data_IF_202206491682
#
_entry.id   IF_202206491682
#
_cell.length_a   1.000
_cell.length_b   1.000
_cell.length_c   1.000
_cell.angle_alpha   90.00
_cell.angle_beta   90.00
_cell.angle_gamma   90.00
#
_symmetry.space_group_name_H-M   'P 1'
#
loop_
_entity.id
_entity.type
_entity.pdbx_description
1 polymer ?
#
# COMPACT_ATOMS: atom_id res chain seq x y z
N UNK A 1 4.93 -9.60 -24.90
CA UNK A 1 6.29 -8.73 -23.69
C UNK A 1 5.85 -7.66 -23.33
N UNK A 2 5.18 -6.68 -23.74
CA UNK A 2 3.83 -5.83 -22.93
C UNK A 2 3.55 -5.95 -21.62
N UNK A 3 2.89 -7.49 -21.69
CA UNK A 3 2.47 -7.54 -20.01
C UNK A 3 3.93 -8.16 -19.04
N UNK A 4 4.21 -8.48 -19.08
CA UNK A 4 5.73 -8.85 -18.18
C UNK A 4 6.10 -7.55 -18.04
N UNK A 5 6.57 -6.63 -18.89
CA UNK A 5 7.28 -5.34 -18.92
C UNK A 5 6.33 -4.70 -17.72
N UNK A 6 4.60 -4.46 -17.50
CA UNK A 6 3.63 -4.02 -17.33
C UNK A 6 3.93 -4.31 -15.68
N UNK A 7 3.72 -5.85 -15.43
CA UNK A 7 3.85 -6.42 -14.26
C UNK A 7 5.06 -6.40 -13.72
N UNK A 8 6.30 -6.24 -13.56
CA UNK A 8 7.54 -5.75 -13.21
C UNK A 8 7.50 -4.28 -13.05
N UNK A 9 6.75 -3.11 -14.10
CA UNK A 9 6.87 -2.07 -13.66
C UNK A 9 5.82 -1.96 -12.64
N UNK A 10 4.70 -2.39 -12.65
CA UNK A 10 3.63 -2.84 -10.93
C UNK A 10 4.55 -2.55 -9.25
N UNK A 11 5.45 -3.97 -10.02
CA UNK A 11 5.60 -4.54 -8.71
C UNK A 11 7.18 -3.24 -8.57
N UNK A 12 7.69 -3.06 -9.31
CA UNK A 12 8.81 -1.71 -9.00
C UNK A 12 7.93 -0.72 -8.15
N UNK A 13 6.53 -0.10 -8.66
CA UNK A 13 6.25 0.60 -8.02
C UNK A 13 5.95 0.86 -6.74
N UNK A 14 4.85 -0.33 -6.53
CA UNK A 14 4.48 -1.20 -5.29
C UNK A 14 5.70 -0.67 -3.88
N UNK A 15 7.25 -1.56 -4.62
CA UNK A 15 8.50 -1.69 -3.63
C UNK A 15 8.81 -0.35 -3.52
N UNK A 16 8.94 0.68 -4.30
CA UNK A 16 9.19 1.81 -4.39
C UNK A 16 8.36 3.11 -3.15
N UNK A 17 7.15 2.62 -3.31
CA UNK A 17 5.71 3.17 -2.52
C UNK A 17 6.01 2.89 -1.33
N UNK A 18 6.47 1.24 -0.75
CA UNK A 18 5.85 1.21 0.46
C UNK A 18 7.75 1.57 0.38
N UNK A 19 8.56 1.33 0.53
CA UNK A 19 10.02 1.96 0.67
C UNK A 19 9.91 3.25 1.19
N UNK A 20 9.45 4.12 0.15
CA UNK A 20 8.94 5.45 0.38
C UNK A 20 8.03 5.81 1.46
N UNK A 21 6.81 4.71 1.69
CA UNK A 21 6.43 5.13 2.91
C UNK A 21 6.71 4.74 4.34
N UNK A 22 7.66 4.03 4.40
CA UNK A 22 8.82 3.47 5.53
C UNK A 22 9.78 4.64 5.97
N UNK A 23 10.01 5.06 5.04
CA UNK A 23 11.11 6.39 4.93
C UNK A 23 10.00 7.64 5.50
N UNK A 24 9.24 7.70 4.85
CA UNK A 24 8.24 9.40 5.66
C UNK A 24 7.83 8.61 7.16
N UNK A 25 7.46 7.30 7.58
CA UNK A 25 6.92 6.84 8.70
C UNK A 25 8.02 6.62 9.54
N UNK A 26 9.37 6.75 9.40
CA UNK A 26 10.79 6.92 10.52
C UNK A 26 10.76 8.37 10.50
N UNK A 27 10.39 9.46 9.17
CA UNK A 27 11.02 10.90 9.35
C UNK A 27 9.67 11.12 10.50
N UNK A 28 8.86 10.49 10.54
CA UNK A 28 7.33 10.97 11.54
C UNK A 28 7.56 10.82 12.90
N UNK A 29 8.55 9.74 12.92
CA UNK A 29 8.65 9.03 14.28
C UNK A 29 9.79 9.67 14.62
N UNK A 30 11.02 10.56 14.45
CA UNK A 30 12.20 10.71 14.75
C UNK A 30 12.28 12.41 14.55
N UNK A 31 11.47 12.81 14.00
CA UNK A 31 11.57 14.39 13.68
C UNK A 31 9.93 15.02 13.47
N UNK A 32 8.63 13.93 14.21
CA UNK A 32 7.75 15.05 14.21
C UNK A 32 7.53 16.61 14.82
N UNK A 33 8.54 16.45 15.76
CA UNK A 33 8.22 18.22 16.30
C UNK A 33 9.40 19.23 15.28
N UNK A 34 8.89 18.64 13.92
CA UNK A 34 9.99 20.16 12.65
C UNK A 34 8.85 20.22 12.04
N UNK A 35 7.94 21.04 12.14
CA UNK A 35 6.82 21.67 11.17
C UNK A 35 7.42 21.10 9.49
N UNK A 36 8.40 21.75 9.03
CA UNK A 36 9.33 21.51 8.21
C UNK A 36 9.36 20.44 7.34
N UNK A 37 9.55 19.03 8.43
CA UNK A 37 10.00 18.07 8.10
C UNK A 37 8.42 17.05 8.14
N UNK A 38 7.31 17.50 8.83
CA UNK A 38 6.42 16.70 8.95
C UNK A 38 5.19 17.50 7.76
N UNK A 39 5.62 18.54 7.11
CA UNK A 39 4.93 18.92 5.67
C UNK A 39 5.42 18.19 4.44
N UNK A 40 6.98 18.46 4.57
CA UNK A 40 7.89 17.94 3.32
C UNK A 40 6.98 16.08 3.57
N UNK A 41 7.11 15.44 4.47
CA UNK A 41 7.13 13.82 4.67
C UNK A 41 5.72 13.74 4.21
N UNK A 42 4.38 14.82 4.45
CA UNK A 42 3.02 14.64 3.93
C UNK A 42 2.93 15.20 2.69
N UNK A 43 3.75 15.53 2.20
CA UNK A 43 3.70 15.85 0.60
C UNK A 43 3.92 14.00 0.12
N UNK A 44 5.78 13.95 0.46
CA UNK A 44 5.98 12.81 0.01
C UNK A 44 5.06 11.49 -0.06
N UNK A 45 4.33 11.57 0.76
CA UNK A 45 3.44 10.70 1.68
C UNK A 45 1.83 10.50 0.75
N UNK A 46 1.45 11.66 0.45
CA UNK A 46 0.71 11.54 -0.77
C UNK A 46 1.00 11.11 -2.02
N UNK A 47 2.03 11.39 -2.61
CA UNK A 47 2.97 11.25 -3.69
C UNK A 47 2.75 9.82 -3.71
N UNK A 48 3.35 8.87 -2.84
CA UNK A 48 3.84 7.73 -2.97
C UNK A 48 2.17 6.75 -2.61
N UNK A 49 0.93 7.27 -2.36
CA UNK A 49 0.04 6.27 -2.03
C UNK A 49 -1.10 6.71 -3.01
N UNK A 50 -0.95 7.71 -3.54
CA UNK A 50 -2.06 8.64 -4.40
C UNK A 50 -2.33 7.65 -5.85
N UNK A 51 -1.21 6.92 -6.48
CA UNK A 51 -1.02 5.67 -7.35
C UNK A 51 -1.65 4.62 -7.41
N UNK A 52 -1.98 3.63 -6.05
CA UNK A 52 -1.69 2.93 -5.43
C UNK A 52 -2.74 1.71 -5.55
N UNK A 53 -3.97 3.20 -5.12
CA UNK A 53 -5.46 2.44 -5.50
C UNK A 53 -5.64 2.20 -6.86
N UNK A 54 -5.50 3.04 -7.84
CA UNK A 54 -5.53 2.59 -9.28
C UNK A 54 -4.73 1.97 -10.13
N UNK A 55 -3.72 0.99 -9.29
CA UNK A 55 -2.73 0.08 -9.85
C UNK A 55 -3.31 -1.31 -9.21
N UNK A 56 -4.11 -1.28 -7.98
CA UNK A 56 -4.87 -2.54 -7.72
C UNK A 56 -5.77 -2.81 -8.22
N UNK A 57 -6.56 -1.74 -8.77
CA UNK A 57 -7.69 -1.82 -8.93
C UNK A 57 -7.50 -2.85 -10.49
N UNK A 58 -6.60 -2.20 -11.27
CA UNK A 58 -5.96 -2.43 -12.60
C UNK A 58 -5.70 -4.18 -12.35
N UNK A 59 -4.27 -4.25 -11.68
CA UNK A 59 -4.10 -5.79 -11.66
C UNK A 59 -4.96 -6.55 -11.41
N UNK A 60 -6.07 -6.45 -10.33
CA UNK A 60 -6.97 -7.09 -9.93
C UNK A 60 -8.02 -7.10 -10.83
N UNK A 61 -8.13 -6.55 -11.85
CA UNK A 61 -9.61 -6.39 -12.63
C UNK A 61 -8.68 -7.26 -13.70
N UNK A 62 -7.08 -7.47 -14.25
CA UNK A 62 -6.39 -8.07 -15.08
C UNK A 62 -6.30 -9.67 -14.67
N UNK A 63 -6.31 -9.63 -13.34
CA UNK A 63 -6.26 -11.39 -13.02
C UNK A 63 -7.78 -11.85 -12.62
N UNK A 64 -8.75 -11.12 -12.33
CA UNK A 64 -10.19 -11.37 -12.23
C UNK A 64 -10.72 -12.08 -13.34
N UNK A 65 -10.53 -11.76 -14.57
CA UNK A 65 -11.17 -12.08 -15.80
C UNK A 65 -12.87 -11.93 -15.55
N UNK A 66 -13.28 -12.89 -15.75
CA UNK A 66 -15.34 -12.66 -16.12
C UNK A 66 -15.53 -12.50 -14.61
N UNK A 67 -14.79 -12.34 -13.45
CA UNK A 67 -14.99 -12.30 -12.28
C UNK A 67 -14.62 -11.15 -11.61
N UNK A 68 -14.68 -9.94 -12.58
CA UNK A 68 -13.84 -8.71 -11.85
C UNK A 68 -15.00 -8.03 -11.04
N UNK A 69 -16.51 -7.99 -11.34
CA UNK A 69 -17.43 -7.40 -10.44
C UNK A 69 -17.00 -8.04 -9.03
N UNK A 70 -17.10 -9.45 -8.79
CA UNK A 70 -17.12 -9.69 -7.63
C UNK A 70 -15.49 -9.56 -6.61
N UNK A 71 -14.69 -9.32 -7.43
CA UNK A 71 -12.95 -9.03 -7.22
C UNK A 71 -13.52 -7.74 -6.52
N UNK A 72 -13.67 -6.81 -7.14
CA UNK A 72 -14.10 -5.43 -6.84
C UNK A 72 -14.46 -5.27 -5.38
N UNK A 73 -15.99 -5.95 -5.38
CA UNK A 73 -16.84 -6.21 -4.45
C UNK A 73 -15.52 -6.21 -2.95
N UNK A 74 -14.49 -7.86 -3.34
CA UNK A 74 -13.96 -8.30 -2.58
C UNK A 74 -13.14 -6.61 -2.32
N UNK A 75 -12.39 -6.50 -3.00
CA UNK A 75 -11.11 -5.09 -2.71
C UNK A 75 -11.82 -4.22 -2.04
N UNK A 76 -13.07 -3.68 -2.15
CA UNK A 76 -13.96 -2.46 -1.31
C UNK A 76 -14.11 -3.21 0.09
N UNK A 77 -14.76 -4.28 0.30
CA UNK A 77 -14.65 -4.92 1.27
C UNK A 77 -13.46 -5.00 2.17
N UNK A 78 -12.53 -5.12 1.51
CA UNK A 78 -11.35 -5.33 2.28
C UNK A 78 -10.68 -3.84 2.72
N UNK A 79 -11.15 -3.10 2.00
CA UNK A 79 -10.17 -1.57 1.95
C UNK A 79 -11.45 -0.88 3.26
N UNK A 80 -12.32 -0.99 3.09
CA UNK A 80 -13.33 -0.49 4.81
C UNK A 80 -12.90 -1.56 5.47
N UNK A 81 -12.86 -2.41 5.28
CA UNK A 81 -12.56 -3.18 6.68
C UNK A 81 -11.38 -3.18 7.29
N UNK A 82 -9.76 -2.47 6.39
CA UNK A 82 -8.89 -2.29 7.22
C UNK A 82 -9.14 -0.91 7.36
N UNK A 83 -9.98 0.02 6.70
CA UNK A 83 -9.80 1.20 7.16
C UNK A 83 -10.40 1.24 8.78
N UNK A 84 -11.69 0.69 9.00
CA UNK A 84 -12.27 0.00 10.13
C UNK A 84 -11.34 -0.25 11.01
N UNK A 85 -10.77 -1.30 11.03
CA UNK A 85 -9.71 -1.88 12.00
C UNK A 85 -8.63 -1.03 12.30
N UNK A 86 -7.94 0.14 10.90
CA UNK A 86 -6.93 1.21 11.41
C UNK A 86 -7.39 2.29 12.37
N UNK A 87 -8.27 2.44 12.16
CA UNK A 87 -9.16 3.34 13.18
C UNK A 87 -9.62 3.06 14.43
N UNK A 88 -9.72 1.63 14.38
CA UNK A 88 -10.21 1.38 16.40
C UNK A 88 -8.99 1.02 16.53
N UNK A 89 -7.71 0.75 15.62
CA UNK A 89 -6.46 0.37 16.41
C UNK A 89 -5.61 1.67 16.92
N UNK A 90 -5.43 2.56 15.89
CA UNK A 90 -5.00 3.87 15.54
C UNK A 90 -5.54 4.37 16.62
N UNK A 91 -7.00 4.56 17.06
CA UNK A 91 -7.72 5.17 18.34
C UNK A 91 -6.74 4.96 19.53
N UNK A 92 -7.09 3.26 19.64
CA UNK A 92 -6.73 3.04 20.97
C UNK A 92 -5.58 3.43 21.37
N UNK A 93 -4.21 3.32 20.46
CA UNK A 93 -3.15 3.75 20.98
C UNK A 93 -2.50 5.08 20.78
N UNK A 94 -3.56 6.40 19.99
CA UNK A 94 -3.70 7.50 19.99
C UNK A 94 -4.31 7.86 21.95
N UNK A 95 -5.36 7.30 22.13
CA UNK A 95 -5.53 7.06 23.64
C UNK A 95 -4.37 6.96 25.08
N UNK A 96 -3.61 5.34 24.28
CA UNK A 96 -2.43 5.06 25.53
C UNK A 96 -1.34 5.30 25.78
N UNK A 97 -0.94 5.56 23.88
CA UNK A 97 0.80 5.64 24.07
C UNK A 97 0.64 7.40 23.19
N UNK A 98 -0.32 8.08 22.84
CA UNK A 98 -0.17 9.42 22.31
C UNK A 98 0.10 9.09 20.79
N UNK A 99 0.16 10.35 20.24
CA UNK A 99 0.82 10.40 18.76
C UNK A 99 1.68 10.19 18.03
N UNK A 100 2.96 10.11 18.65
CA UNK A 100 4.22 9.43 18.69
C UNK A 100 3.86 8.25 18.22
N UNK A 101 3.09 7.37 18.64
CA UNK A 101 3.47 5.77 18.56
C UNK A 101 2.45 5.76 17.02
N UNK A 102 1.88 6.40 16.72
CA UNK A 102 1.08 5.86 15.23
C UNK A 102 2.47 5.90 14.46
N UNK A 103 3.51 6.57 14.37
CA UNK A 103 4.54 6.53 13.48
C UNK A 103 4.87 4.85 13.40
N UNK A 104 5.11 4.77 14.79
CA UNK A 104 6.07 3.03 14.55
C UNK A 104 4.94 2.22 14.36
N UNK A 105 3.70 1.97 14.68
CA UNK A 105 2.55 1.24 14.13
C UNK A 105 2.66 1.19 12.54
N UNK A 106 2.45 1.94 11.72
CA UNK A 106 2.12 2.86 10.35
C UNK A 106 3.94 1.79 10.03
N UNK A 107 4.74 2.19 10.38
CA UNK A 107 6.56 1.90 10.24
C UNK A 107 6.63 -0.42 10.17
N UNK A 108 5.64 -0.37 11.16
CA UNK A 108 5.81 -1.73 11.40
C UNK A 108 4.75 -2.54 10.24
N UNK A 109 3.37 -2.04 9.98
CA UNK A 109 2.66 -2.33 9.32
C UNK A 109 3.29 -2.53 7.81
N UNK A 110 3.75 -1.07 7.41
CA UNK A 110 4.52 -0.99 6.27
C UNK A 110 5.83 -2.07 5.91
N UNK A 111 6.87 -2.04 6.73
CA UNK A 111 7.83 -2.88 6.86
C UNK A 111 7.25 -4.69 6.12
N UNK A 112 5.70 -5.09 7.00
CA UNK A 112 5.26 -5.92 6.70
C UNK A 112 4.63 -6.53 5.52
N UNK A 113 4.09 -5.04 5.17
CA UNK A 113 3.39 -5.23 3.81
C UNK A 113 5.17 -5.23 2.66
N UNK A 114 6.01 -4.58 2.40
CA UNK A 114 7.28 -4.77 2.19
C UNK A 114 7.85 -6.16 2.09
N UNK A 115 7.73 -6.94 3.14
CA UNK A 115 8.06 -8.41 2.94
C UNK A 115 7.39 -8.85 2.64
N UNK A 116 6.08 -9.03 2.61
CA UNK A 116 4.74 -9.86 1.42
C UNK A 116 5.02 -9.76 0.42
N UNK A 117 5.34 -8.36 -0.27
CA UNK A 117 5.29 -7.90 -1.63
C UNK A 117 6.81 -8.42 -1.94
N UNK A 118 8.09 -8.60 -1.59
CA UNK A 118 9.17 -9.11 -1.69
C UNK A 118 9.06 -10.07 -1.55
N UNK A 119 8.36 -10.72 -0.98
CA UNK A 119 8.15 -12.66 -1.19
C UNK A 119 7.41 -12.83 -1.96
N UNK A 120 6.28 -12.52 -2.23
CA UNK A 120 4.98 -12.88 -3.48
C UNK A 120 5.42 -13.30 -4.97
N UNK A 121 6.87 -12.95 -4.76
CA UNK A 121 6.95 -13.10 -6.23
C UNK A 121 7.02 -14.05 -7.38
N UNK A 122 6.57 -15.50 -6.14
CA UNK A 122 5.91 -16.36 -6.87
C UNK A 122 4.53 -16.98 -7.50
N UNK A 123 3.62 -16.11 -6.62
CA UNK A 123 2.27 -16.29 -7.14
C UNK A 123 1.40 -15.11 -7.36
N UNK A 124 2.06 -13.60 -6.95
CA UNK A 124 0.70 -12.80 -7.18
C UNK A 124 1.15 -11.92 -8.72
N UNK A 125 2.24 -12.05 -9.58
CA UNK A 125 2.54 -11.85 -10.56
C UNK A 125 2.68 -12.97 -11.87
N UNK A 126 1.64 -13.97 -11.58
CA UNK A 126 1.70 -15.00 -13.14
C UNK A 126 0.82 -13.90 -13.82
N UNK A 127 1.70 -14.12 -15.63
CA UNK A 127 1.06 -13.82 -16.27
C UNK A 127 0.06 -14.00 -16.96
N UNK A 128 -1.16 -13.17 -16.90
CA UNK A 128 -2.85 -14.00 -17.36
C UNK A 128 -2.94 -14.40 -18.71
N UNK A 129 -3.31 -15.15 -18.87
CA UNK A 129 -4.20 -15.93 -20.08
C UNK A 129 -3.99 -14.63 -20.96
N UNK A 130 -3.81 -13.92 -22.01
CA UNK A 130 -4.66 -13.17 -22.44
C UNK A 130 -4.98 -13.99 -23.83
N UNK A 131 -7.16 -13.90 -23.54
CA UNK A 131 -7.55 -14.71 -24.59
C UNK A 131 -7.46 -13.35 -25.32
N UNK A 132 -7.09 -13.85 -26.59
CA UNK A 132 -6.77 -13.19 -27.77
C UNK A 132 -8.45 -14.17 -28.63
N UNK A 133 -9.49 -13.26 -28.57
CA UNK A 133 -10.48 -13.37 -29.39
C UNK A 133 -10.78 -12.05 -30.05
#
# INVERSE_FOLDING_TARGET
MTGVLIDRALRLLVLVSLTAFAAVSLAFGLFAASPVVTIAATILWGLSFGGAATQIQTALADAAGEGVDLANAMLTTTWNGAIAAGGIVGGVMLDHLGAGSLAWAVLASTLLALVIASRARRHAFRPGPRAFD
#
